data_IF_458547350941
#
_entry.id   IF_458547350941
#
_cell.length_a   1.000
_cell.length_b   1.000
_cell.length_c   1.000
_cell.angle_alpha   90.00
_cell.angle_beta   90.00
_cell.angle_gamma   90.00
#
_symmetry.space_group_name_H-M   'P 1'
#
loop_
_entity.id
_entity.type
_entity.pdbx_description
1 polymer ?
#
# COMPACT_ATOMS: atom_id res chain seq x y z
N UNK A 1 25.38 54.76 22.16
CA UNK A 1 24.00 54.64 21.77
C UNK A 1 23.74 53.25 21.46
N UNK A 2 22.60 53.38 22.42
CA UNK A 2 21.83 51.88 22.19
C UNK A 2 21.19 51.01 21.34
N UNK A 3 21.98 50.25 21.26
CA UNK A 3 21.53 49.33 19.56
C UNK A 3 19.83 48.23 19.88
N UNK A 4 19.52 48.64 19.01
CA UNK A 4 17.60 48.23 19.02
C UNK A 4 18.22 46.66 18.76
N UNK A 5 16.94 45.79 19.08
CA UNK A 5 16.86 44.76 19.07
C UNK A 5 17.17 44.40 17.98
N UNK A 6 17.08 44.41 16.38
CA UNK A 6 16.46 44.11 15.10
C UNK A 6 18.37 44.16 15.04
N UNK A 7 19.04 45.78 15.05
CA UNK A 7 20.78 45.52 15.12
C UNK A 7 21.22 45.11 15.93
N UNK A 8 20.58 44.53 16.96
CA UNK A 8 22.04 43.44 17.78
C UNK A 8 21.72 42.18 17.17
N UNK A 9 20.60 41.70 16.86
CA UNK A 9 20.33 40.38 15.64
C UNK A 9 21.36 40.24 14.55
N UNK A 10 21.38 41.18 14.15
CA UNK A 10 21.92 41.58 12.25
C UNK A 10 23.40 41.65 13.07
N UNK A 11 23.96 42.63 13.75
CA UNK A 11 25.79 42.16 14.58
C UNK A 11 25.83 41.04 14.84
N UNK A 12 24.88 40.00 15.77
CA UNK A 12 25.51 39.03 16.33
C UNK A 12 25.47 38.09 14.78
N UNK A 13 24.70 38.27 14.05
CA UNK A 13 24.28 37.23 12.52
C UNK A 13 25.75 37.29 11.68
N UNK A 14 26.00 38.80 11.53
CA UNK A 14 27.31 38.95 10.85
C UNK A 14 28.63 38.79 11.36
N UNK A 15 28.65 38.79 12.94
CA UNK A 15 29.82 38.30 13.63
C UNK A 15 29.78 36.50 13.59
N UNK A 16 28.77 36.06 13.61
CA UNK A 16 28.97 34.45 13.42
C UNK A 16 29.66 33.91 12.15
N UNK A 17 29.08 34.96 10.95
CA UNK A 17 29.13 34.59 9.35
C UNK A 17 30.53 35.07 9.60
N UNK A 18 31.55 35.90 10.12
CA UNK A 18 32.96 36.12 9.82
C UNK A 18 33.68 34.86 10.21
N UNK A 19 33.07 34.78 11.90
CA UNK A 19 33.67 33.34 12.78
C UNK A 19 33.76 32.15 11.84
N UNK A 20 32.99 32.29 10.73
CA UNK A 20 32.36 30.71 10.26
C UNK A 20 33.62 30.86 8.84
N UNK A 21 33.28 31.88 8.12
CA UNK A 21 34.42 32.12 6.88
C UNK A 21 35.63 31.98 7.31
N UNK A 22 35.93 32.28 8.84
CA UNK A 22 37.56 31.87 9.07
C UNK A 22 37.81 30.46 9.79
N UNK A 23 36.42 29.61 9.98
CA UNK A 23 36.94 28.40 10.49
C UNK A 23 37.82 27.54 9.93
N UNK A 24 39.18 27.08 10.28
CA UNK A 24 39.08 25.86 9.51
C UNK A 24 38.56 24.60 9.34
N UNK A 25 38.96 23.82 8.33
CA UNK A 25 38.10 22.67 8.12
C UNK A 25 37.52 21.52 8.99
N UNK A 26 38.54 21.41 10.23
CA UNK A 26 38.39 20.16 11.33
C UNK A 26 37.96 21.49 12.46
N UNK A 27 38.11 22.07 13.32
CA UNK A 27 36.92 23.40 13.68
C UNK A 27 35.94 22.88 13.16
N UNK A 28 35.63 23.09 11.96
CA UNK A 28 34.36 22.95 11.45
C UNK A 28 33.50 21.46 11.48
N UNK A 29 34.17 20.64 11.13
CA UNK A 29 33.76 19.13 11.24
C UNK A 29 33.40 18.85 12.91
N UNK A 30 34.49 19.55 13.92
CA UNK A 30 33.57 19.43 15.71
C UNK A 30 32.45 19.81 15.81
N UNK A 31 32.06 20.97 15.41
CA UNK A 31 30.93 22.00 15.82
C UNK A 31 29.98 21.25 14.84
N UNK A 32 30.41 20.93 13.90
CA UNK A 32 29.16 20.20 12.83
C UNK A 32 28.95 18.67 13.54
N UNK A 33 29.75 17.99 14.65
CA UNK A 33 29.51 16.84 15.57
C UNK A 33 28.71 16.93 16.43
N UNK A 34 29.17 18.23 17.14
CA UNK A 34 28.70 18.71 18.59
C UNK A 34 27.22 19.17 18.17
N UNK A 35 26.47 19.84 16.58
CA UNK A 35 25.42 20.47 17.00
C UNK A 35 24.35 18.68 16.03
N UNK A 36 25.56 17.90 15.67
CA UNK A 36 24.52 16.44 15.10
C UNK A 36 24.05 15.87 16.64
N UNK A 37 25.02 16.01 17.93
CA UNK A 37 24.83 15.32 18.95
C UNK A 37 23.25 16.15 19.84
N UNK A 38 23.55 17.41 19.61
CA UNK A 38 22.67 18.20 20.31
C UNK A 38 20.93 17.74 19.24
N UNK A 39 21.34 17.76 18.50
CA UNK A 39 19.98 17.06 17.49
C UNK A 39 19.47 16.09 18.09
N UNK A 40 20.17 14.98 18.26
CA UNK A 40 20.20 13.93 18.51
C UNK A 40 20.03 13.58 19.96
N UNK A 41 19.84 14.30 20.49
CA UNK A 41 18.90 14.31 22.40
C UNK A 41 18.26 14.68 22.38
N UNK A 42 17.09 15.64 20.95
CA UNK A 42 15.87 15.63 21.36
C UNK A 42 15.17 14.91 20.68
N UNK A 43 13.90 14.14 21.51
CA UNK A 43 13.02 12.86 21.10
C UNK A 43 12.80 13.12 19.31
N UNK A 44 12.59 12.05 18.96
CA UNK A 44 12.13 11.32 17.50
C UNK A 44 10.98 12.63 17.25
N UNK A 45 9.82 12.33 18.15
CA UNK A 45 8.43 13.12 18.09
C UNK A 45 8.73 14.85 17.82
N UNK A 46 9.76 15.27 19.06
CA UNK A 46 9.85 16.82 18.49
C UNK A 46 10.74 17.15 17.19
N UNK A 47 11.47 16.14 17.03
CA UNK A 47 12.22 15.98 15.47
C UNK A 47 11.49 16.13 14.15
N UNK A 48 10.21 15.37 14.40
CA UNK A 48 9.54 15.04 13.43
C UNK A 48 8.41 16.76 13.46
N UNK A 49 8.00 17.00 14.15
CA UNK A 49 7.10 18.37 14.53
C UNK A 49 7.94 19.22 14.20
N UNK A 50 9.21 19.39 14.26
CA UNK A 50 10.20 20.79 13.91
C UNK A 50 10.05 20.60 12.51
N UNK A 51 11.04 18.90 11.93
CA UNK A 51 10.84 19.26 10.77
C UNK A 51 9.27 19.16 9.29
N UNK A 52 8.29 19.00 10.30
CA UNK A 52 7.15 18.98 9.74
C UNK A 52 6.42 20.89 9.46
N UNK A 53 7.00 21.60 10.40
CA UNK A 53 6.88 22.83 10.58
C UNK A 53 7.57 23.57 9.52
N UNK A 54 9.02 23.64 9.49
CA UNK A 54 10.15 23.86 8.59
C UNK A 54 9.85 23.24 7.62
N UNK A 55 9.33 22.57 6.84
CA UNK A 55 9.00 21.86 5.62
C UNK A 55 7.44 23.47 5.37
N UNK A 56 6.90 23.09 6.13
CA UNK A 56 5.58 24.06 5.73
C UNK A 56 5.68 25.41 5.78
N UNK A 57 7.04 25.84 5.87
CA UNK A 57 7.39 27.42 5.88
C UNK A 57 8.12 27.54 4.97
N UNK A 58 8.63 26.60 4.30
CA UNK A 58 9.22 26.27 2.85
C UNK A 58 8.67 26.21 2.30
N UNK A 59 7.56 26.08 2.21
CA UNK A 59 6.59 25.96 1.29
C UNK A 59 5.52 26.69 0.79
N UNK A 60 5.21 27.62 2.24
CA UNK A 60 4.70 29.11 2.08
C UNK A 60 5.66 29.79 1.05
N UNK A 61 6.54 29.72 1.38
CA UNK A 61 8.05 31.27 1.06
C UNK A 61 8.37 30.64 -0.90
N UNK A 62 7.63 29.38 -1.33
CA UNK A 62 8.67 28.70 -2.21
C UNK A 62 7.85 29.77 -3.90
N UNK A 63 8.78 30.16 -4.78
CA UNK A 63 8.18 30.88 -5.93
C UNK A 63 8.10 29.46 -6.72
N UNK A 64 7.20 30.22 -7.70
CA UNK A 64 6.57 29.12 -8.74
C UNK A 64 7.40 28.23 -9.27
N UNK A 65 8.98 29.00 -9.71
CA UNK A 65 9.74 27.85 -10.87
C UNK A 65 10.32 26.63 -9.40
N UNK A 66 10.61 27.57 -8.23
CA UNK A 66 11.48 26.59 -7.22
C UNK A 66 10.13 25.28 -7.14
N UNK A 67 8.78 25.50 -7.04
CA UNK A 67 7.79 24.26 -6.76
C UNK A 67 7.85 23.29 -8.36
N UNK A 68 8.07 23.72 -9.22
CA UNK A 68 8.62 22.95 -10.32
C UNK A 68 9.53 21.91 -10.43
N UNK A 69 10.54 22.73 -10.37
CA UNK A 69 11.94 22.34 -10.15
C UNK A 69 11.77 21.00 -8.87
N UNK A 70 11.26 21.47 -7.29
CA UNK A 70 11.10 20.18 -6.59
C UNK A 70 10.03 18.78 -7.06
N UNK A 71 8.91 19.40 -7.81
CA UNK A 71 8.31 18.77 -8.46
C UNK A 71 9.26 17.67 -9.30
N UNK A 72 9.91 18.08 -10.00
CA UNK A 72 10.93 17.24 -11.04
C UNK A 72 11.49 15.94 -10.23
N UNK A 73 12.56 17.49 -9.13
CA UNK A 73 13.55 16.11 -8.55
C UNK A 73 12.47 15.06 -7.13
N UNK A 74 11.51 15.52 -6.90
CA UNK A 74 10.51 14.51 -6.17
C UNK A 74 10.04 13.39 -7.40
N UNK A 75 9.59 13.46 -8.50
CA UNK A 75 9.38 12.57 -9.09
C UNK A 75 10.57 11.56 -9.85
N UNK A 76 12.00 12.46 -10.56
CA UNK A 76 12.69 11.50 -10.33
C UNK A 76 13.35 10.81 -9.19
N UNK A 77 13.33 11.24 -8.07
CA UNK A 77 13.78 10.80 -6.95
C UNK A 77 12.63 8.63 -6.58
N UNK A 78 11.58 9.57 -7.08
CA UNK A 78 10.27 8.62 -7.13
C UNK A 78 10.85 7.29 -8.25
N UNK A 79 11.05 7.91 -9.37
CA UNK A 79 11.45 7.17 -10.09
C UNK A 79 12.69 6.16 -10.04
N UNK A 80 13.40 6.79 -9.35
CA UNK A 80 14.81 6.08 -8.48
C UNK A 80 14.59 5.31 -7.74
N UNK A 81 13.53 5.50 -6.45
CA UNK A 81 13.14 5.00 -5.77
C UNK A 81 12.39 3.59 -5.72
N UNK A 82 11.65 3.74 -6.70
CA UNK A 82 10.63 2.58 -7.51
C UNK A 82 11.29 1.83 -8.47
N UNK A 83 12.45 2.48 -9.04
CA UNK A 83 12.88 0.88 -9.96
C UNK A 83 14.03 0.56 -8.94
N UNK A 84 14.36 1.25 -7.74
CA UNK A 84 15.27 0.66 -6.93
C UNK A 84 14.09 -0.52 -6.06
N UNK A 85 12.87 -0.03 -5.39
CA UNK A 85 12.04 -1.14 -5.20
C UNK A 85 11.15 -1.87 -6.11
N UNK A 86 10.98 -1.43 -7.53
CA UNK A 86 11.10 -2.82 -8.86
C UNK A 86 11.62 -3.70 -8.29
N UNK A 87 13.07 -3.38 -8.73
CA UNK A 87 14.28 -4.51 -8.42
C UNK A 87 14.19 -5.08 -7.08
N UNK A 88 14.00 -4.52 -6.22
CA UNK A 88 13.83 -5.14 -4.35
C UNK A 88 12.58 -5.46 -4.29
N UNK A 89 11.47 -5.36 -4.93
CA UNK A 89 9.86 -5.90 -4.88
C UNK A 89 9.70 -7.26 -5.40
N UNK A 90 10.30 -7.40 -6.90
CA UNK A 90 10.71 -8.87 -7.99
C UNK A 90 11.67 -9.50 -7.12
N UNK A 91 12.50 -9.19 -6.61
CA UNK A 91 13.35 -9.97 -5.19
C UNK A 91 12.42 -10.07 -4.23
N UNK A 92 11.65 -9.73 -3.68
CA UNK A 92 10.65 -10.04 -2.63
C UNK A 92 9.46 -10.38 -2.89
N UNK A 93 9.10 -10.82 -4.21
CA UNK A 93 7.96 -11.24 -4.53
C UNK A 93 8.14 -13.28 -4.74
N UNK A 94 9.46 -13.09 -4.98
CA UNK A 94 10.05 -14.39 -5.04
C UNK A 94 10.39 -14.91 -3.30
N UNK A 95 9.27 -16.15 -3.28
CA UNK A 95 8.94 -16.87 -2.48
C UNK A 95 10.20 -17.11 -1.49
N UNK A 96 10.03 -16.88 0.04
CA UNK A 96 10.76 -17.13 0.72
C UNK A 96 11.59 -18.65 0.34
N UNK A 97 12.55 -18.70 -0.22
CA UNK A 97 13.37 -20.22 0.33
C UNK A 97 13.92 -19.82 1.40
N UNK A 98 13.20 -21.24 2.44
CA UNK A 98 14.71 -20.99 3.90
C UNK A 98 15.94 -21.54 3.46
N UNK A 99 17.05 -20.11 2.90
CA UNK A 99 18.03 -20.43 2.62
C UNK A 99 18.98 -20.44 3.61
N UNK A 100 19.86 -21.88 4.64
CA UNK A 100 20.63 -22.04 5.18
C UNK A 100 21.69 -20.80 5.52
N UNK A 101 21.88 -20.32 6.31
CA UNK A 101 22.71 -19.19 6.64
C UNK A 101 24.20 -19.42 5.38
N UNK A 102 24.46 -18.91 4.39
CA UNK A 102 25.99 -18.74 3.69
C UNK A 102 26.58 -17.74 3.35
N UNK A 103 26.94 -17.00 4.37
CA UNK A 103 28.22 -15.84 4.48
C UNK A 103 29.21 -16.71 4.77
N UNK A 104 30.08 -17.41 4.08
CA UNK A 104 31.02 -17.50 4.02
C UNK A 104 31.57 -19.08 3.39
N UNK A 105 31.16 -19.33 1.98
CA UNK A 105 31.85 -19.68 1.05
C UNK A 105 31.41 -19.94 -0.53
N UNK A 106 31.88 -19.29 -1.18
CA UNK A 106 32.61 -19.43 -2.66
C UNK A 106 32.57 -20.63 -2.99
N UNK A 107 31.78 -21.43 -2.63
CA UNK A 107 31.57 -22.93 -3.34
C UNK A 107 30.79 -22.83 -4.58
N UNK A 108 30.98 -22.61 -5.82
CA UNK A 108 30.84 -22.84 -7.46
C UNK A 108 29.60 -23.97 -7.11
N UNK A 109 28.72 -23.74 -7.47
CA UNK A 109 27.65 -24.31 -7.98
C UNK A 109 27.42 -25.33 -8.70
N UNK A 110 28.66 -26.45 -8.34
CA UNK A 110 29.53 -27.59 -8.99
C UNK A 110 28.35 -28.25 -10.12
N UNK A 111 27.00 -28.85 -9.61
CA UNK A 111 25.84 -29.28 -10.04
C UNK A 111 25.45 -28.39 -11.39
N UNK A 112 26.14 -27.66 -12.05
CA UNK A 112 25.70 -26.90 -13.57
C UNK A 112 27.29 -26.61 -14.55
N UNK A 113 28.12 -27.55 -14.20
CA UNK A 113 29.22 -27.07 -15.61
C UNK A 113 29.94 -28.66 -14.79
N UNK A 114 29.84 -29.62 -15.89
CA UNK A 114 30.79 -30.66 -16.57
C UNK A 114 31.36 -30.05 -17.60
N UNK A 115 32.90 -29.74 -17.34
CA UNK A 115 33.49 -27.99 -18.02
C UNK A 115 33.57 -28.00 -19.35
N UNK A 116 33.58 -26.86 -19.56
CA UNK A 116 33.39 -26.25 -20.77
C UNK A 116 32.57 -26.13 -21.82
N UNK A 117 31.73 -26.90 -21.80
CA UNK A 117 30.59 -27.03 -22.39
C UNK A 117 29.41 -26.14 -22.25
N UNK A 118 28.78 -25.37 -22.79
CA UNK A 118 27.15 -24.26 -22.84
C UNK A 118 26.46 -25.11 -22.16
N UNK A 119 26.07 -24.51 -21.05
CA UNK A 119 24.75 -24.76 -20.53
C UNK A 119 23.95 -25.34 -20.84
N UNK A 120 23.68 -27.14 -21.05
CA UNK A 120 22.08 -27.10 -21.99
C UNK A 120 21.14 -27.27 -20.66
N UNK A 121 20.04 -26.80 -21.32
CA UNK A 121 18.85 -27.35 -20.68
C UNK A 121 18.87 -28.84 -21.07
N UNK A 122 18.27 -29.88 -19.76
CA UNK A 122 18.02 -30.86 -19.59
C UNK A 122 16.52 -30.88 -19.32
N UNK A 123 15.97 -31.82 -19.87
CA UNK A 123 14.42 -32.40 -19.98
C UNK A 123 13.99 -32.51 -18.68
N UNK A 124 13.14 -31.16 -18.11
CA UNK A 124 12.47 -31.56 -17.03
C UNK A 124 12.10 -33.27 -16.74
N UNK A 125 12.17 -34.03 -15.47
CA UNK A 125 11.43 -35.24 -15.42
C UNK A 125 10.20 -35.07 -15.63
N UNK A 126 9.61 -36.50 -16.24
CA UNK A 126 7.91 -35.88 -16.31
C UNK A 126 6.92 -35.89 -15.09
N UNK A 127 7.89 -36.54 -13.95
CA UNK A 127 7.16 -36.90 -12.25
C UNK A 127 7.39 -34.92 -12.19
N UNK A 128 8.70 -34.14 -12.54
CA UNK A 128 8.05 -32.77 -11.78
C UNK A 128 7.12 -31.89 -12.76
N UNK A 129 7.31 -32.21 -14.41
CA UNK A 129 6.16 -31.59 -15.34
C UNK A 129 5.22 -32.06 -14.96
N UNK A 130 4.87 -33.24 -14.32
CA UNK A 130 3.24 -33.48 -13.63
C UNK A 130 2.96 -33.04 -12.36
N UNK A 131 3.54 -32.51 -11.57
CA UNK A 131 3.51 -31.52 -10.69
C UNK A 131 3.57 -30.64 -10.53
N UNK A 132 4.18 -30.12 -11.44
CA UNK A 132 4.12 -28.36 -11.83
C UNK A 132 3.03 -27.97 -12.14
N UNK A 133 2.47 -29.18 -13.64
CA UNK A 133 1.14 -28.88 -14.19
C UNK A 133 0.33 -28.94 -13.09
N UNK A 134 -0.20 -29.82 -12.17
CA UNK A 134 -1.16 -30.02 -11.36
C UNK A 134 -1.67 -28.52 -10.45
N UNK A 135 0.11 -28.56 -9.74
CA UNK A 135 -0.13 -27.31 -9.03
C UNK A 135 -0.69 -25.57 -10.17
N UNK A 136 -0.31 -25.46 -11.45
CA UNK A 136 -1.05 -24.67 -11.80
C UNK A 136 -2.26 -24.33 -12.52
N UNK A 137 -2.73 -25.62 -12.68
CA UNK A 137 -4.02 -25.99 -13.21
C UNK A 137 -4.86 -26.19 -11.75
N UNK A 138 -4.49 -26.19 -10.32
CA UNK A 138 -5.25 -25.93 -9.73
C UNK A 138 -5.63 -24.18 -9.18
N UNK A 139 -4.38 -23.67 -9.39
CA UNK A 139 -4.38 -22.66 -9.03
C UNK A 139 -4.81 -21.62 -9.73
N UNK A 140 -4.34 -22.00 -11.38
CA UNK A 140 -5.61 -21.24 -11.95
C UNK A 140 -6.92 -21.95 -12.32
N UNK A 141 -7.00 -22.72 -11.93
CA UNK A 141 -8.09 -23.21 -12.13
C UNK A 141 -9.27 -22.98 -11.03
N UNK A 142 -10.92 -23.33 -11.63
CA UNK A 142 -11.72 -22.59 -10.94
C UNK A 142 -11.42 -22.09 -9.11
N UNK A 143 -11.36 -23.24 -8.74
CA UNK A 143 -10.51 -23.20 -7.66
C UNK A 143 -9.94 -21.74 -6.83
N UNK A 144 -8.53 -21.75 -7.49
CA UNK A 144 -7.56 -21.14 -7.33
C UNK A 144 -8.09 -19.44 -8.07
N UNK A 145 -8.77 -19.44 -9.00
CA UNK A 145 -9.34 -18.39 -9.58
C UNK A 145 -10.69 -17.77 -8.96
N UNK A 146 -11.27 -18.55 -8.09
CA UNK A 146 -12.55 -18.07 -7.24
C UNK A 146 -12.52 -16.52 -6.64
N UNK A 147 -13.09 -15.90 -6.52
CA UNK A 147 -13.55 -14.55 -6.26
C UNK A 147 -14.74 -14.85 -4.83
N UNK A 148 -14.19 -13.81 -3.54
CA UNK A 148 -14.98 -13.02 -2.88
C UNK A 148 -15.17 -11.87 -2.73
N UNK A 149 -16.17 -11.63 -1.61
CA UNK A 149 -16.08 -9.86 -1.20
C UNK A 149 -15.82 -10.10 0.19
N UNK A 150 -14.87 -9.06 0.51
CA UNK A 150 -14.27 -8.90 1.81
C UNK A 150 -15.36 -8.27 2.32
N UNK A 151 -16.26 -9.07 3.85
CA UNK A 151 -17.23 -7.84 4.48
C UNK A 151 -16.36 -6.33 5.40
N UNK A 152 -15.63 -6.69 5.44
CA UNK A 152 -14.52 -5.44 6.48
C UNK A 152 -14.00 -4.27 5.24
N UNK A 153 -13.32 -4.59 4.05
CA UNK A 153 -12.78 -3.77 3.39
C UNK A 153 -13.56 -3.56 2.31
N UNK A 154 -14.54 -5.03 1.88
CA UNK A 154 -15.26 -4.36 0.70
C UNK A 154 -14.38 -4.38 -0.43
N UNK A 155 -13.29 -5.19 -0.84
CA UNK A 155 -12.49 -5.50 -1.84
C UNK A 155 -13.07 -7.23 -2.29
N UNK A 156 -12.80 -7.50 -3.55
CA UNK A 156 -12.59 -8.53 -4.02
C UNK A 156 -11.32 -8.80 -4.11
N UNK A 157 -11.19 -10.34 -3.15
CA UNK A 157 -9.73 -10.83 -3.32
C UNK A 157 -10.35 -12.61 -3.55
N UNK A 158 -9.15 -13.36 -4.41
CA UNK A 158 -9.22 -14.40 -4.32
C UNK A 158 -10.01 -15.55 -2.89
N UNK A 159 -10.72 -16.20 -3.45
CA UNK A 159 -11.59 -17.09 -2.15
C UNK A 159 -10.16 -18.15 -1.30
N UNK A 160 -9.60 -17.97 -1.86
CA UNK A 160 -8.07 -18.75 -1.23
C UNK A 160 -7.36 -18.19 -0.20
N UNK A 161 -7.73 -16.55 -0.44
CA UNK A 161 -6.92 -15.37 0.64
C UNK A 161 -8.22 -14.90 1.58
N UNK A 162 -9.70 -15.83 1.92
CA UNK A 162 -10.69 -15.46 2.44
C UNK A 162 -10.72 -16.71 3.69
N UNK A 163 -11.18 -15.95 4.85
CA UNK A 163 -11.35 -16.53 6.03
C UNK A 163 -12.82 -16.80 5.91
N UNK A 164 -13.25 -17.50 6.47
CA UNK A 164 -14.66 -17.76 7.03
C UNK A 164 -14.87 -17.44 8.42
N UNK A 165 -15.55 -16.87 8.84
CA UNK A 165 -16.09 -16.39 10.66
C UNK A 165 -17.50 -16.97 10.78
N UNK A 166 -17.69 -18.10 11.34
CA UNK A 166 -19.09 -18.43 11.50
C UNK A 166 -19.78 -17.35 12.73
N UNK A 167 -21.19 -17.43 12.72
CA UNK A 167 -21.89 -15.94 12.81
C UNK A 167 -22.01 -16.80 14.52
N UNK A 168 -21.52 -18.12 14.92
CA UNK A 168 -22.20 -18.69 15.87
C UNK A 168 -20.85 -18.64 16.91
N UNK A 169 -19.64 -18.00 16.05
CA UNK A 169 -18.30 -17.59 17.17
C UNK A 169 -18.16 -16.54 18.02
N UNK A 170 -19.21 -17.03 18.54
CA UNK A 170 -19.18 -15.75 19.78
C UNK A 170 -17.77 -14.61 20.28
N UNK A 171 -16.91 -15.22 20.57
CA UNK A 171 -16.02 -14.46 20.67
C UNK A 171 -15.44 -13.43 19.46
N UNK A 172 -15.22 -13.68 18.20
CA UNK A 172 -15.14 -12.84 16.85
C UNK A 172 -15.93 -12.24 17.01
N UNK A 173 -17.36 -12.55 16.89
CA UNK A 173 -18.52 -11.50 16.80
C UNK A 173 -18.13 -10.47 17.59
N UNK A 174 -17.83 -10.56 18.93
CA UNK A 174 -18.03 -9.87 19.70
C UNK A 174 -16.57 -8.70 19.61
N UNK A 175 -15.25 -8.86 19.16
CA UNK A 175 -14.69 -8.64 18.57
C UNK A 175 -14.70 -7.85 17.44
N UNK A 176 -15.47 -8.12 16.77
CA UNK A 176 -16.06 -7.26 15.06
C UNK A 176 -17.02 -6.04 16.33
N UNK A 177 -17.70 -6.54 17.29
CA UNK A 177 -18.47 -5.05 17.84
C UNK A 177 -17.62 -4.35 18.44
N UNK A 178 -16.28 -4.36 19.14
CA UNK A 178 -15.71 -3.71 19.76
C UNK A 178 -14.82 -2.54 18.62
N UNK A 179 -14.50 -3.43 17.64
CA UNK A 179 -13.40 -3.00 16.85
C UNK A 179 -14.37 -1.83 15.79
N UNK A 180 -15.40 -2.43 15.13
CA UNK A 180 -16.16 -2.02 13.81
C UNK A 180 -17.48 -1.33 14.70
N UNK A 181 -18.09 -1.19 15.63
CA UNK A 181 -18.75 -0.63 16.07
C UNK A 181 -19.26 0.73 15.12
N UNK A 182 -20.33 1.19 14.72
CA UNK A 182 -21.09 2.38 14.22
C UNK A 182 -21.22 3.18 15.24
N UNK A 183 -21.18 3.26 16.70
CA UNK A 183 -21.59 3.96 17.50
C UNK A 183 -20.00 4.61 17.62
N UNK A 184 -20.22 6.47 17.86
CA UNK A 184 -19.60 7.60 17.90
C UNK A 184 -18.78 7.81 16.29
N UNK A 185 -19.34 7.11 15.57
CA UNK A 185 -18.78 7.73 14.40
C UNK A 185 -19.40 8.62 13.44
N UNK A 186 -19.01 9.47 12.68
CA UNK A 186 -19.57 10.79 12.28
C UNK A 186 -19.98 10.55 10.65
N UNK A 187 -20.68 9.25 10.29
CA UNK A 187 -21.10 8.85 9.13
C UNK A 187 -22.61 9.11 9.05
N UNK A 188 -22.52 9.69 7.14
CA UNK A 188 -24.22 9.98 7.45
C UNK A 188 -25.13 8.24 7.47
N UNK A 189 -26.27 8.51 8.34
CA UNK A 189 -26.95 7.79 8.50
C UNK A 189 -27.84 6.54 6.99
N UNK A 190 -27.38 7.33 5.75
CA UNK A 190 -27.78 6.15 4.83
C UNK A 190 -26.83 5.23 4.59
N UNK A 191 -25.41 5.53 4.85
CA UNK A 191 -24.43 4.79 4.99
C UNK A 191 -24.16 3.90 5.84
N UNK A 192 -24.46 4.02 6.83
CA UNK A 192 -24.50 3.69 7.94
C UNK A 192 -25.56 1.89 7.92
N UNK A 193 -26.70 2.63 7.47
CA UNK A 193 -27.89 1.78 7.42
C UNK A 193 -27.41 0.86 6.00
N UNK A 194 -26.64 1.07 4.80
CA UNK A 194 -25.83 0.25 4.00
C UNK A 194 -24.79 -0.78 4.32
N UNK A 195 -23.97 -0.56 4.99
CA UNK A 195 -23.44 -1.21 6.27
C UNK A 195 -23.66 -2.21 7.33
N UNK A 196 -24.90 -1.86 7.69
CA UNK A 196 -25.79 -2.84 8.70
C UNK A 196 -26.26 -3.67 7.96
N UNK A 197 -25.36 -5.22 8.59
CA UNK A 197 -26.28 -6.25 7.73
C UNK A 197 -27.14 -6.98 9.02
N UNK A 198 -27.31 -5.92 9.70
CA UNK A 198 -28.61 -6.52 11.11
C UNK A 198 -30.02 -7.32 10.36
N UNK A 199 -30.92 -7.17 9.31
CA UNK A 199 -31.02 -7.67 8.41
C UNK A 199 -30.89 -9.37 7.81
N UNK A 200 -29.42 -9.79 7.74
CA UNK A 200 -29.32 -11.20 7.42
C UNK A 200 -28.73 -11.53 8.54
N UNK A 201 -27.94 -11.26 9.63
CA UNK A 201 -28.34 -11.45 11.02
C UNK A 201 -28.51 -10.28 12.18
N UNK A 202 -29.28 -10.95 13.22
CA UNK A 202 -29.33 -9.69 14.18
C UNK A 202 -27.88 -9.67 14.96
N UNK A 203 -27.07 -10.80 15.11
CA UNK A 203 -26.13 -10.27 15.95
C UNK A 203 -24.86 -9.53 14.98
N UNK A 204 -25.02 -9.00 14.03
CA UNK A 204 -24.35 -8.46 13.30
C UNK A 204 -24.68 -6.83 13.60
N UNK A 205 -25.98 -6.28 14.33
CA UNK A 205 -26.48 -5.36 14.19
C UNK A 205 -25.35 -4.19 14.79
N UNK A 206 -25.62 -3.09 14.17
CA UNK A 206 -24.49 -2.16 14.55
C UNK A 206 -22.71 -1.79 14.55
N UNK A 207 -22.71 -3.37 13.24
CA UNK A 207 -21.37 -3.25 12.98
C UNK A 207 -21.60 -3.17 11.59
N UNK A 208 -19.77 -2.13 11.39
CA UNK A 208 -20.08 -1.31 9.83
C UNK A 208 -19.38 -2.69 9.32
N UNK A 209 -20.11 -3.49 8.62
CA UNK A 209 -19.61 -4.51 7.28
C UNK A 209 -20.19 -4.41 5.90
N UNK A 210 -19.88 -4.60 5.47
CA UNK A 210 -20.11 -5.08 3.54
C UNK A 210 -20.99 -6.50 3.35
N UNK A 211 -22.29 -5.85 3.66
CA UNK A 211 -23.50 -7.19 3.11
C UNK A 211 -22.47 -8.44 2.13
N UNK A 212 -22.12 -7.59 1.23
CA UNK A 212 -21.20 -8.56 -0.10
C UNK A 212 -20.42 -9.55 0.37
N UNK A 213 -19.80 -9.31 1.47
CA UNK A 213 -18.97 -9.88 2.28
C UNK A 213 -19.93 -11.10 3.02
N UNK A 214 -21.01 -10.90 3.25
CA UNK A 214 -21.92 -11.79 4.57
C UNK A 214 -22.46 -13.14 3.71
N UNK A 215 -22.67 -14.13 3.88
CA UNK A 215 -23.30 -14.83 3.39
C UNK A 215 -24.26 -15.37 3.88
N UNK A 216 -25.53 -16.00 2.82
CA UNK A 216 -26.71 -16.05 3.07
C UNK A 216 -27.23 -16.47 4.82
N UNK A 217 -26.09 -17.41 5.33
CA UNK A 217 -26.14 -17.99 6.40
C UNK A 217 -25.58 -17.14 7.59
N UNK A 218 -25.45 -15.90 7.46
CA UNK A 218 -24.63 -14.82 8.20
C UNK A 218 -23.45 -14.89 8.09
N UNK A 219 -22.86 -16.07 7.71
CA UNK A 219 -21.31 -16.17 8.11
C UNK A 219 -20.37 -15.05 7.37
N UNK A 220 -19.35 -14.78 7.85
CA UNK A 220 -18.74 -13.66 7.60
C UNK A 220 -17.23 -13.98 6.65
N UNK A 221 -17.08 -13.30 5.11
CA UNK A 221 -16.00 -13.50 4.23
C UNK A 221 -15.14 -12.85 5.08
N UNK A 222 -13.79 -12.42 5.68
CA UNK A 222 -12.80 -11.61 5.71
C UNK A 222 -11.89 -12.11 5.09
N UNK A 223 -11.02 -11.40 4.19
CA UNK A 223 -10.15 -11.84 3.93
C UNK A 223 -8.87 -11.76 4.61
N UNK A 224 -7.64 -11.71 4.55
CA UNK A 224 -6.55 -12.56 5.34
C UNK A 224 -5.93 -11.44 5.70
N UNK A 225 -5.49 -10.28 5.06
CA UNK A 225 -5.55 -8.97 5.55
C UNK A 225 -6.16 -8.27 6.65
N UNK A 226 -7.64 -7.86 6.51
CA UNK A 226 -8.62 -7.78 7.57
C UNK A 226 -8.41 -8.76 9.13
N UNK A 227 -8.48 -9.62 8.66
CA UNK A 227 -8.33 -10.89 9.29
C UNK A 227 -7.06 -10.90 10.39
N UNK A 228 -6.13 -10.53 9.79
CA UNK A 228 -4.87 -10.46 10.81
C UNK A 228 -4.71 -8.93 11.45
N UNK A 229 -5.29 -7.93 10.75
CA UNK A 229 -5.79 -6.74 11.59
C UNK A 229 -6.51 -6.94 12.49
N UNK A 230 -7.59 -7.43 12.63
CA UNK A 230 -8.66 -7.67 13.65
C UNK A 230 -8.19 -8.54 15.01
N UNK A 231 -7.12 -9.40 14.82
CA UNK A 231 -6.74 -10.33 15.96
C UNK A 231 -5.63 -9.44 16.44
N UNK A 232 -4.90 -8.79 15.93
CA UNK A 232 -4.14 -7.74 16.45
C UNK A 232 -4.82 -6.75 16.96
N UNK A 233 -6.13 -6.26 17.36
CA UNK A 233 -7.17 -5.46 17.77
C UNK A 233 -6.58 -4.57 17.14
N UNK A 234 -6.83 -4.41 15.95
CA UNK A 234 -6.25 -2.76 15.26
C UNK A 234 -7.60 -2.85 14.28
N UNK A 235 -7.89 -1.77 13.78
CA UNK A 235 -8.84 -1.57 12.86
C UNK A 235 -8.16 -1.57 11.43
N UNK A 236 -8.96 -2.34 10.84
CA UNK A 236 -8.27 -2.90 9.01
C UNK A 236 -8.00 -1.44 8.19
N UNK A 237 -6.95 -1.23 7.57
CA UNK A 237 -6.66 -0.05 7.16
C UNK A 237 -7.66 0.41 5.94
N UNK A 238 -8.52 -0.39 5.33
CA UNK A 238 -9.41 -0.38 4.36
C UNK A 238 -10.89 -0.75 4.83
N UNK A 239 -11.23 -0.39 5.77
CA UNK A 239 -12.47 -0.86 6.19
C UNK A 239 -13.35 1.08 6.66
N UNK A 240 -14.79 1.01 6.70
CA UNK A 240 -15.60 2.00 6.45
C UNK A 240 -14.90 2.78 8.21
N UNK A 241 -14.80 2.20 9.20
CA UNK A 241 -14.24 3.05 10.35
C UNK A 241 -12.89 3.79 9.75
N UNK A 242 -12.27 3.83 8.83
CA UNK A 242 -11.04 4.66 8.59
C UNK A 242 -11.37 5.50 7.63
N UNK A 243 -12.52 5.46 6.75
CA UNK A 243 -13.50 6.54 5.84
C UNK A 243 -13.42 5.32 4.62
N UNK A 244 -12.87 4.55 4.44
CA UNK A 244 -13.20 3.54 3.24
C UNK A 244 -14.42 3.04 3.19
N UNK A 245 -15.33 3.61 2.12
CA UNK A 245 -15.99 2.91 1.71
C UNK A 245 -16.90 2.62 0.16
N UNK A 246 -17.29 1.40 -0.23
CA UNK A 246 -17.67 1.70 -1.22
C UNK A 246 -19.27 1.48 -2.09
N UNK A 247 -19.67 2.78 -2.46
CA UNK A 247 -20.75 3.02 -2.85
C UNK A 247 -21.50 2.18 -3.96
N UNK A 248 -22.67 1.91 -3.87
CA UNK A 248 -23.58 1.64 -5.29
C UNK A 248 -23.76 2.67 -6.04
N UNK A 249 -23.77 2.25 -7.73
CA UNK A 249 -23.80 3.20 -8.31
C UNK A 249 -25.06 3.29 -8.77
N UNK A 250 -25.63 4.59 -9.19
CA UNK A 250 -27.10 4.44 -9.05
C UNK A 250 -27.49 3.94 -10.33
N UNK A 251 -28.83 3.17 -10.30
CA UNK A 251 -29.29 2.34 -11.69
C UNK A 251 -29.46 3.39 -12.87
N UNK A 252 -29.21 4.49 -12.85
CA UNK A 252 -29.74 5.39 -14.66
C UNK A 252 -28.11 5.38 -15.19
N UNK A 253 -27.14 5.23 -14.16
CA UNK A 253 -26.10 4.75 -14.59
C UNK A 253 -25.38 3.11 -15.24
N UNK A 254 -26.26 2.26 -14.70
CA UNK A 254 -26.35 0.48 -15.32
C UNK A 254 -25.48 0.55 -16.27
N UNK A 255 -26.25 1.43 -17.76
CA UNK A 255 -25.91 1.31 -18.96
C UNK A 255 -24.42 1.74 -19.52
N UNK A 256 -24.09 2.60 -18.63
CA UNK A 256 -22.50 3.08 -19.11
C UNK A 256 -21.69 2.64 -19.77
N UNK A 257 -21.35 2.96 -20.61
CA UNK A 257 -20.13 2.48 -21.55
C UNK A 257 -18.93 2.74 -20.72
N UNK A 258 -17.75 1.37 -20.78
CA UNK A 258 -16.54 1.42 -20.19
C UNK A 258 -16.02 2.92 -20.14
N UNK A 259 -15.76 3.75 -21.22
CA UNK A 259 -15.32 5.26 -21.05
C UNK A 259 -16.00 5.93 -20.56
N UNK A 260 -17.52 5.87 -20.49
CA UNK A 260 -17.98 6.53 -19.57
C UNK A 260 -17.83 6.58 -18.08
N UNK A 261 -18.05 4.83 -17.71
CA UNK A 261 -17.33 4.77 -16.31
C UNK A 261 -15.42 5.12 -16.18
N UNK A 262 -15.04 5.22 -16.85
CA UNK A 262 -13.87 5.73 -16.42
C UNK A 262 -13.33 7.09 -16.46
N UNK A 263 -14.50 7.91 -16.70
CA UNK A 263 -14.46 9.27 -16.89
C UNK A 263 -15.33 9.79 -16.07
N UNK A 264 -16.34 9.18 -14.95
CA UNK A 264 -16.62 9.32 -13.86
C UNK A 264 -16.29 8.61 -12.63
N UNK A 265 -15.61 7.99 -12.85
CA UNK A 265 -14.70 7.76 -11.38
C UNK A 265 -13.75 8.50 -11.10
N UNK A 266 -13.69 8.50 -9.79
CA UNK A 266 -12.89 9.28 -8.92
C UNK A 266 -11.66 8.74 -8.75
N UNK A 267 -11.28 7.46 -8.97
CA UNK A 267 -10.12 6.59 -8.58
C UNK A 267 -10.20 5.26 -9.85
N UNK A 268 -9.49 5.03 -10.65
CA UNK A 268 -9.66 4.46 -11.63
C UNK A 268 -8.17 3.17 -11.06
N UNK A 269 -8.83 1.60 -10.97
CA UNK A 269 -7.71 0.47 -10.88
C UNK A 269 -8.16 -0.12 -11.99
N UNK A 270 -8.10 -0.14 -12.75
CA UNK A 270 -8.24 -1.12 -14.28
C UNK A 270 -7.40 -2.01 -14.84
N UNK A 271 -7.44 -3.29 -14.28
CA UNK A 271 -7.13 -4.56 -14.79
C UNK A 271 -7.73 -5.14 -15.69
N UNK A 272 -7.83 -5.38 -16.98
CA UNK A 272 -8.71 -6.12 -17.90
C UNK A 272 -8.03 -7.31 -17.67
N UNK A 273 -7.85 -8.50 -17.91
CA UNK A 273 -7.64 -9.80 -17.68
C UNK A 273 -8.51 -10.46 -18.63
N UNK A 274 -8.56 -10.16 -20.25
CA UNK A 274 -9.88 -11.31 -21.01
C UNK A 274 -9.07 -12.84 -21.16
N UNK A 275 -9.82 -13.64 -20.62
CA UNK A 275 -9.33 -15.07 -20.65
C UNK A 275 -9.82 -15.95 -22.21
N UNK A 276 -9.57 -15.74 -23.37
CA UNK A 276 -10.09 -16.57 -24.54
C UNK A 276 -9.58 -17.94 -24.03
N UNK A 277 -11.23 -18.35 -24.04
CA UNK A 277 -11.19 -20.16 -24.16
C UNK A 277 -12.13 -20.59 -25.50
N UNK A 278 -11.11 -20.86 -26.22
CA UNK A 278 -11.57 -21.62 -27.25
C UNK A 278 -10.42 -21.86 -28.75
N UNK A 279 -10.19 -22.74 -29.28
CA UNK A 279 -9.33 -22.80 -30.32
C UNK A 279 -7.75 -23.13 -30.26
N UNK A 280 -7.15 -23.49 -31.06
CA UNK A 280 -5.36 -23.94 -30.97
C UNK A 280 -4.65 -23.09 -30.47
N UNK A 281 -5.09 -22.32 -29.90
CA UNK A 281 -4.27 -20.64 -29.54
C UNK A 281 -4.46 -20.53 -27.97
N UNK A 282 -3.81 -21.20 -27.53
CA UNK A 282 -4.37 -21.18 -25.21
C UNK A 282 -3.19 -20.02 -24.98
N UNK A 283 -3.76 -18.85 -25.52
CA UNK A 283 -2.86 -17.66 -24.72
C UNK A 283 -3.85 -16.66 -23.96
N UNK A 284 -3.48 -16.26 -22.74
CA UNK A 284 -3.77 -15.33 -22.35
C UNK A 284 -3.40 -14.43 -22.78
N UNK A 285 -4.28 -13.47 -23.22
CA UNK A 285 -3.80 -11.95 -23.64
C UNK A 285 -4.20 -11.44 -22.41
N UNK A 286 -3.34 -10.80 -21.72
CA UNK A 286 -3.92 -9.81 -20.66
C UNK A 286 -3.32 -8.35 -21.27
N UNK A 287 -4.48 -7.31 -21.44
CA UNK A 287 -4.01 -5.32 -21.99
C UNK A 287 -3.77 -5.21 -20.10
N UNK A 288 -2.91 -4.56 -19.80
CA UNK A 288 -2.82 -4.08 -18.63
C UNK A 288 -2.99 -1.97 -19.01
N UNK A 289 -4.57 -1.74 -19.02
CA UNK A 289 -4.88 -0.43 -19.08
C UNK A 289 -4.18 0.57 -17.71
N UNK A 290 -3.57 1.46 -17.71
CA UNK A 290 -3.26 2.04 -16.54
C UNK A 290 -3.60 3.81 -16.91
N UNK A 291 -4.59 4.33 -16.58
CA UNK A 291 -4.95 5.37 -16.82
C UNK A 291 -4.53 6.56 -15.18
N UNK A 292 -3.98 7.26 -15.39
CA UNK A 292 -3.54 7.72 -14.27
C UNK A 292 -4.67 8.91 -13.71
N UNK A 293 -4.86 8.83 -12.46
CA UNK A 293 -5.99 10.18 -12.13
C UNK A 293 -4.83 11.26 -11.28
N UNK A 294 -4.49 11.90 -12.39
CA UNK A 294 -4.73 13.54 -11.95
C UNK A 294 -6.24 14.06 -12.04
N UNK A 295 -6.18 14.61 -10.56
CA UNK A 295 -6.86 15.62 -10.28
C UNK A 295 -7.43 16.64 -11.66
N UNK A 296 -8.16 16.36 -12.20
CA UNK A 296 -8.87 17.28 -13.20
C UNK A 296 -9.00 18.46 -12.30
N UNK A 297 -8.78 19.66 -13.50
CA UNK A 297 -9.01 20.88 -12.60
C UNK A 297 -10.55 21.02 -12.35
N UNK A 298 -11.04 21.86 -11.14
CA UNK A 298 -12.46 21.91 -10.41
C UNK A 298 -13.35 22.54 -11.53
N UNK A 299 -14.27 21.50 -11.92
CA UNK A 299 -15.31 22.13 -12.64
C UNK A 299 -15.55 23.25 -12.26
N UNK A 300 -15.95 24.39 -13.13
CA UNK A 300 -16.50 25.81 -12.46
C UNK A 300 -17.74 26.14 -13.24
#
# INVERSE_FOLDING_TARGET
>A
MVFTANERRERHRLAVQRSRARETPTARAERLCRNRERYESVSVGERHERNRLAVQRSRVRETPAARIERLRRDRERHIRVSGVRASADDQARALPTVMPNVHSQSELNHAWCDGNETPRLHPVSETSKRLCLQHLQLALGAVGVDEATCAVCDRCQLRTKIRVIEISDAPRIQDLHELLSSDGETLPAALIAEYDCSHLSLALKGVLLSKRGVRSDGDLQICQECDESLLKRSIPKFSIKNGFFVGTLPSRFSGMTVPERLMTQTVSIVSVARVMRGGAHRAIRSHCLVFDATPGPPAT
#
